data_IF_516110622801
#
_entry.id   IF_516110622801
#
_cell.length_a   1.000
_cell.length_b   1.000
_cell.length_c   1.000
_cell.angle_alpha   90.00
_cell.angle_beta   90.00
_cell.angle_gamma   90.00
#
_symmetry.space_group_name_H-M   'P 1'
#
loop_
_entity.id
_entity.type
_entity.pdbx_description
1 polymer ?
#
# COMPACT_ATOMS: atom_id res chain seq x y z
N UNK A 1 -17.77 2.01 -32.54
CA UNK A 1 -17.66 0.76 -31.13
C UNK A 1 -18.56 1.77 -29.85
N UNK A 2 -19.26 1.36 -29.17
CA UNK A 2 -19.90 2.41 -28.15
C UNK A 2 -19.12 2.20 -26.92
N UNK A 3 -18.38 3.08 -26.17
CA UNK A 3 -17.49 2.55 -24.89
C UNK A 3 -18.76 2.75 -23.70
N UNK A 4 -18.92 2.49 -23.47
CA UNK A 4 -19.85 2.33 -22.08
C UNK A 4 -18.91 2.76 -20.47
N UNK A 5 -19.18 4.24 -20.35
CA UNK A 5 -18.38 4.51 -19.02
C UNK A 5 -18.68 4.56 -17.24
N UNK A 6 -18.39 3.02 -16.93
CA UNK A 6 -18.96 2.52 -15.91
C UNK A 6 -18.57 3.28 -14.75
N UNK A 7 -19.20 3.90 -14.18
CA UNK A 7 -19.10 5.05 -12.82
C UNK A 7 -18.52 3.98 -11.57
N UNK A 8 -17.45 4.12 -11.19
CA UNK A 8 -17.46 3.05 -9.72
C UNK A 8 -17.60 3.82 -8.70
N UNK A 9 -18.75 4.12 -8.21
CA UNK A 9 -18.39 5.46 -7.24
C UNK A 9 -18.17 4.67 -5.72
N UNK A 10 -17.65 3.79 -5.44
CA UNK A 10 -17.21 3.44 -4.02
C UNK A 10 -17.05 1.49 -4.37
N UNK A 11 -15.53 1.35 -4.65
CA UNK A 11 -14.76 0.63 -4.61
C UNK A 11 -13.92 -0.35 -3.22
N UNK A 12 -14.73 -0.65 -2.37
CA UNK A 12 -13.73 -1.23 -1.11
C UNK A 12 -13.78 -2.50 -0.96
N UNK A 13 -12.63 -3.18 -1.63
CA UNK A 13 -12.40 -4.45 -1.49
C UNK A 13 -11.87 -5.38 0.38
N UNK A 14 -12.70 -5.85 0.82
CA UNK A 14 -12.40 -6.78 1.72
C UNK A 14 -10.95 -7.59 1.62
N UNK A 15 -10.35 -7.06 2.38
CA UNK A 15 -8.97 -7.83 2.48
C UNK A 15 -9.17 -9.14 3.24
N UNK A 16 -8.53 -10.21 2.98
CA UNK A 16 -8.81 -11.35 3.62
C UNK A 16 -8.10 -11.50 4.88
N UNK A 17 -8.66 -12.00 5.67
CA UNK A 17 -8.04 -11.81 7.16
C UNK A 17 -6.35 -12.19 7.24
N UNK A 18 -5.77 -12.95 6.82
CA UNK A 18 -4.59 -13.35 6.26
C UNK A 18 -4.04 -11.93 6.28
N UNK A 19 -4.38 -11.40 5.10
CA UNK A 19 -3.86 -9.63 5.32
C UNK A 19 -4.39 -8.60 6.33
N UNK A 20 -5.02 -8.59 6.31
CA UNK A 20 -5.41 -8.00 7.53
C UNK A 20 -4.14 -8.41 8.73
N UNK A 21 -3.81 -9.19 9.21
CA UNK A 21 -3.34 -9.70 10.19
C UNK A 21 -2.08 -9.22 10.11
N UNK A 22 -0.95 -9.31 8.85
CA UNK A 22 0.03 -8.72 9.00
C UNK A 22 0.10 -7.45 8.45
N UNK A 23 -0.99 -6.58 8.52
CA UNK A 23 -1.17 -5.39 7.95
C UNK A 23 -2.28 -4.48 8.88
N UNK A 24 -1.47 -3.44 9.62
CA UNK A 24 -2.40 -2.59 10.71
C UNK A 24 -2.99 -1.69 9.80
N UNK A 25 -4.11 -0.84 10.53
CA UNK A 25 -4.81 0.00 9.79
C UNK A 25 -3.97 1.13 9.19
N UNK A 26 -3.33 1.57 9.36
CA UNK A 26 -2.25 2.82 9.49
C UNK A 26 -1.09 2.46 8.77
N UNK A 27 -1.08 1.46 8.49
CA UNK A 27 0.05 0.98 6.96
C UNK A 27 -0.65 1.01 5.90
N UNK A 28 0.64 1.98 5.03
CA UNK A 28 0.70 2.33 4.09
C UNK A 28 1.07 1.74 2.09
N UNK A 29 0.39 1.44 1.43
CA UNK A 29 0.72 0.44 0.45
C UNK A 29 0.97 1.48 -0.61
N UNK A 30 2.01 0.65 -1.28
CA UNK A 30 2.10 1.14 -2.97
C UNK A 30 1.32 0.27 -3.79
N UNK A 31 0.80 0.93 -4.61
CA UNK A 31 -0.24 0.10 -5.54
C UNK A 31 0.57 -0.14 -7.37
N UNK A 32 0.91 -1.10 -7.96
CA UNK A 32 1.23 -0.87 -9.28
C UNK A 32 0.10 -1.59 -10.42
N UNK A 33 -0.10 -1.40 -11.07
CA UNK A 33 -1.13 -1.92 -12.23
C UNK A 33 -0.46 -2.76 -12.93
N UNK A 34 -1.03 -3.41 -13.22
CA UNK A 34 -0.72 -4.07 -14.96
C UNK A 34 -2.80 -4.36 -15.83
N UNK A 35 -2.10 -4.19 -17.22
CA UNK A 35 -4.13 -4.76 -17.78
C UNK A 35 -4.31 -5.98 -16.76
N UNK A 36 -4.12 -6.83 -16.04
CA UNK A 36 -4.66 -8.22 -15.68
C UNK A 36 -4.60 -8.25 -14.16
N UNK A 37 -3.98 -7.77 -13.68
CA UNK A 37 -4.00 -7.57 -11.92
C UNK A 37 -3.01 -6.33 -11.38
N UNK A 38 -3.48 -6.15 -9.90
CA UNK A 38 -3.00 -5.49 -8.98
C UNK A 38 -2.28 -5.72 -8.56
N UNK A 39 -0.68 -5.31 -7.81
CA UNK A 39 0.18 -5.84 -6.57
C UNK A 39 0.12 -4.89 -5.93
N UNK A 40 0.13 -5.03 -4.87
CA UNK A 40 -0.58 -4.04 -3.17
C UNK A 40 1.26 -4.74 -2.72
N UNK A 41 2.15 -3.50 -2.51
CA UNK A 41 3.27 -3.79 -1.73
C UNK A 41 2.87 -3.11 -0.67
N UNK A 42 3.35 -3.27 0.52
CA UNK A 42 3.77 -2.48 1.62
C UNK A 42 4.82 -1.33 1.66
N UNK A 43 4.37 -0.45 2.41
CA UNK A 43 6.07 0.73 2.73
C UNK A 43 5.99 0.43 3.60
N UNK A 44 7.70 -0.32 3.89
CA UNK A 44 9.02 0.10 4.77
C UNK A 44 8.81 0.83 4.97
N UNK A 45 8.72 1.92 6.28
CA UNK A 45 9.01 3.37 6.76
C UNK A 45 10.45 2.55 7.43
N UNK A 46 11.02 3.49 6.13
CA UNK A 46 12.66 3.76 6.96
C UNK A 46 12.98 4.20 8.10
N UNK A 47 12.75 3.74 9.05
CA UNK A 47 13.04 3.93 10.48
C UNK A 47 14.84 4.76 10.47
N UNK A 48 14.76 5.94 9.73
CA UNK A 48 15.92 6.46 9.70
C UNK A 48 16.60 6.89 11.17
N UNK A 49 17.24 5.61 11.45
CA UNK A 49 18.25 6.20 12.80
C UNK A 49 19.45 7.02 12.65
N UNK A 50 18.97 8.37 12.51
CA UNK A 50 19.52 9.36 12.57
C UNK A 50 20.00 10.17 14.14
N UNK A 51 19.47 8.91 14.87
CA UNK A 51 20.30 8.97 16.16
C UNK A 51 21.51 8.41 17.09
N UNK A 52 21.91 7.87 16.13
CA UNK A 52 23.44 6.92 16.60
C UNK A 52 24.88 7.83 15.74
N UNK A 53 24.76 8.93 15.66
CA UNK A 53 25.95 10.08 14.92
C UNK A 53 26.63 10.14 16.44
N UNK A 54 27.87 9.03 17.17
CA UNK A 54 28.22 9.92 18.61
C UNK A 54 28.68 11.38 17.85
N UNK A 55 28.19 12.17 18.77
CA UNK A 55 28.73 13.13 19.37
C UNK A 55 29.86 12.90 19.84
N UNK A 56 31.44 13.11 19.45
CA UNK A 56 32.49 12.73 19.95
C UNK A 56 33.70 13.10 18.51
N UNK A 57 33.82 14.32 18.22
CA UNK A 57 35.66 14.36 17.58
C UNK A 57 35.83 15.80 18.10
#
# INVERSE_FOLDING_TARGET
MLQTMVKIKNSAIALPKQIQNAWKKEDEAMLFSSNTFVIVKKVEKAVARLSDIPEHI
#
